data_IF_806088009862
#
_entry.id   IF_806088009862
#
_cell.length_a   1.000
_cell.length_b   1.000
_cell.length_c   1.000
_cell.angle_alpha   90.00
_cell.angle_beta   90.00
_cell.angle_gamma   90.00
#
_symmetry.space_group_name_H-M   'P 1'
#
loop_
_entity.id
_entity.type
_entity.pdbx_description
1 polymer ?
#
# COMPACT_ATOMS: atom_id res chain seq x y z
N UNK A 1 17.55 15.70 -4.84
CA UNK A 1 18.09 14.87 -4.99
C UNK A 1 17.64 13.84 -5.96
N UNK A 2 18.65 13.42 -6.70
CA UNK A 2 18.69 12.69 -8.11
C UNK A 2 17.24 11.84 -8.04
N UNK A 3 16.09 12.13 -9.06
CA UNK A 3 14.58 11.43 -8.86
C UNK A 3 14.51 10.12 -8.49
N UNK A 4 16.26 9.34 -9.83
CA UNK A 4 16.20 7.73 -9.28
C UNK A 4 16.55 6.97 -8.20
N UNK A 5 17.55 8.07 -7.10
CA UNK A 5 17.89 7.45 -5.92
C UNK A 5 16.47 7.72 -4.81
N UNK A 6 15.82 8.68 -5.03
CA UNK A 6 14.54 8.90 -4.55
C UNK A 6 13.35 7.64 -4.86
N UNK A 7 13.23 7.46 -6.13
CA UNK A 7 12.65 6.21 -6.25
C UNK A 7 12.94 5.11 -5.99
N UNK A 8 14.39 4.64 -6.06
CA UNK A 8 15.11 3.46 -5.41
C UNK A 8 15.16 3.41 -3.83
N UNK A 9 15.65 4.42 -3.62
CA UNK A 9 15.66 4.56 -1.92
C UNK A 9 13.77 4.60 -1.00
N UNK A 10 12.83 5.05 -1.61
CA UNK A 10 11.58 5.04 -1.47
C UNK A 10 10.91 3.04 -2.00
N UNK A 11 11.36 2.62 -3.25
CA UNK A 11 11.08 1.64 -3.59
C UNK A 11 11.38 0.16 -2.80
N UNK A 12 12.78 0.28 -2.41
CA UNK A 12 13.68 -0.99 -1.62
C UNK A 12 13.81 -0.69 -0.15
N UNK A 13 14.82 0.79 0.49
CA UNK A 13 15.65 1.19 1.14
C UNK A 13 13.96 1.14 2.07
N UNK A 14 13.45 2.11 1.89
CA UNK A 14 12.09 2.82 3.25
C UNK A 14 10.83 2.65 2.97
N UNK A 15 11.05 1.32 2.69
CA UNK A 15 9.80 0.42 1.82
C UNK A 15 8.41 0.16 3.58
N UNK A 16 7.36 0.90 3.11
CA UNK A 16 6.52 1.58 4.41
C UNK A 16 6.25 0.14 4.53
N UNK A 17 5.86 -1.15 3.93
CA UNK A 17 5.17 -2.11 4.48
C UNK A 17 6.24 -3.12 5.43
N UNK A 18 7.67 -3.07 5.42
CA UNK A 18 8.28 -3.86 6.37
C UNK A 18 9.77 -3.17 7.59
N UNK A 19 9.84 -1.56 7.05
CA UNK A 19 10.36 -0.94 8.14
C UNK A 19 9.08 0.07 8.73
N UNK A 20 7.84 0.43 8.24
CA UNK A 20 6.92 1.10 9.05
C UNK A 20 5.50 0.27 9.44
N UNK A 21 5.56 -0.83 8.53
CA UNK A 21 4.89 -1.83 9.13
C UNK A 21 3.42 -1.61 8.64
N UNK A 22 2.97 -0.91 7.78
CA UNK A 22 1.75 -0.19 7.15
C UNK A 22 1.18 -1.81 5.86
N UNK A 23 -0.07 -1.71 6.09
CA UNK A 23 -0.39 -2.57 4.73
C UNK A 23 -0.65 -3.97 5.48
N UNK A 24 -0.25 -4.53 6.71
CA UNK A 24 -0.70 -5.54 7.10
C UNK A 24 -2.15 -6.50 7.21
N UNK A 25 -3.50 -5.50 6.76
CA UNK A 25 -4.47 -6.04 6.75
C UNK A 25 -5.02 -6.28 5.11
N UNK A 26 -4.45 -6.04 3.85
CA UNK A 26 -4.24 -6.68 2.97
C UNK A 26 -3.39 -7.42 2.77
N UNK A 27 -2.14 -7.45 3.44
CA UNK A 27 -1.25 -8.85 3.47
C UNK A 27 -2.04 -10.24 4.52
N UNK A 28 -2.72 -9.90 5.14
CA UNK A 28 -3.22 -10.96 6.02
C UNK A 28 -4.67 -11.55 5.37
N UNK A 29 -5.29 -10.61 4.75
CA UNK A 29 -6.60 -10.89 3.82
C UNK A 29 -6.63 -11.61 2.71
N UNK A 30 -5.65 -11.02 1.59
CA UNK A 30 -5.91 -11.14 0.34
C UNK A 30 -4.36 -12.37 -0.76
N UNK A 31 -3.99 -12.73 0.43
CA UNK A 31 -2.42 -13.37 0.35
C UNK A 31 -2.65 -14.36 -0.11
N UNK A 32 -4.21 -15.61 -0.18
CA UNK A 32 -4.37 -16.71 0.06
C UNK A 32 -4.12 -17.20 -1.49
N UNK A 33 -4.16 -16.16 -2.88
CA UNK A 33 -3.63 -16.90 -4.19
C UNK A 33 -2.97 -15.14 -5.03
N UNK A 34 -1.56 -15.59 -5.35
CA UNK A 34 -0.87 -14.95 -6.17
C UNK A 34 -1.29 -13.70 -7.09
N UNK A 35 -2.50 -14.49 -7.55
CA UNK A 35 -3.32 -13.36 -8.41
C UNK A 35 -4.00 -12.51 -7.71
N UNK A 36 -5.12 -12.62 -6.69
CA UNK A 36 -5.63 -11.91 -6.01
C UNK A 36 -4.59 -10.93 -5.59
N UNK A 37 -3.21 -11.37 -4.69
CA UNK A 37 -2.24 -10.50 -4.53
C UNK A 37 -2.22 -8.95 -5.49
N UNK A 38 -1.55 -9.78 -6.50
CA UNK A 38 -1.47 -9.30 -7.69
C UNK A 38 -2.28 -8.03 -8.08
N UNK A 39 -3.84 -8.15 -8.39
CA UNK A 39 -4.52 -7.30 -8.42
C UNK A 39 -4.86 -6.34 -7.50
N UNK A 40 -4.43 -6.83 -6.02
CA UNK A 40 -4.60 -5.86 -5.15
C UNK A 40 -4.22 -4.73 -5.08
N UNK A 41 -2.66 -5.54 -5.65
CA UNK A 41 -1.57 -4.40 -5.55
C UNK A 41 -1.62 -3.40 -6.90
N UNK A 42 -1.86 -3.45 -7.69
CA UNK A 42 -2.48 -2.10 -8.73
C UNK A 42 -3.37 -1.68 -8.61
N UNK A 43 -4.59 -2.15 -7.82
CA UNK A 43 -5.67 -0.96 -7.17
C UNK A 43 -4.92 -0.23 -6.52
N UNK A 44 -4.45 -0.79 -5.48
CA UNK A 44 -3.70 0.29 -4.22
C UNK A 44 -2.98 1.40 -5.06
N UNK A 45 -1.91 0.96 -5.79
CA UNK A 45 -1.15 1.50 -6.21
C UNK A 45 -1.43 2.61 -7.64
N UNK A 46 -2.47 2.54 -8.04
CA UNK A 46 -3.75 3.65 -8.34
C UNK A 46 -3.94 4.26 -7.47
N UNK A 47 -4.94 3.54 -6.73
CA UNK A 47 -5.21 4.59 -5.10
C UNK A 47 -4.18 5.76 -4.69
N UNK A 48 -2.87 4.83 -4.66
CA UNK A 48 -2.22 6.31 -4.04
C UNK A 48 -1.53 7.20 -4.46
N UNK A 49 -1.31 7.15 -5.83
CA UNK A 49 -0.76 7.76 -6.84
C UNK A 49 -1.79 8.95 -6.77
N UNK A 50 -3.27 8.75 -7.60
CA UNK A 50 -4.08 9.40 -7.55
C UNK A 50 -3.93 10.35 -6.27
N UNK A 51 -4.45 9.51 -4.75
CA UNK A 51 -4.24 10.43 -4.12
C UNK A 51 -3.32 11.31 -3.53
N UNK A 52 -1.98 11.24 -3.72
CA UNK A 52 -0.44 11.65 -3.64
C UNK A 52 -0.87 12.65 -4.06
N UNK A 53 -1.29 12.95 -5.64
CA UNK A 53 -1.45 14.41 -6.09
C UNK A 53 -2.71 15.01 -5.64
N UNK A 54 -3.86 14.63 -5.75
CA UNK A 54 -4.88 15.36 -5.54
C UNK A 54 -4.69 15.76 -3.59
N UNK A 55 -4.33 15.25 -2.58
CA UNK A 55 -3.62 15.67 -1.32
C UNK A 55 -2.45 16.27 -1.46
N UNK A 56 -1.92 16.74 -2.49
CA UNK A 56 -0.83 17.41 -2.08
C UNK A 56 -1.50 18.70 -2.76
N UNK A 57 -2.19 19.13 -3.72
CA UNK A 57 -2.80 20.00 -4.26
C UNK A 57 -4.00 20.89 -3.21
N UNK A 58 -4.42 20.07 -2.85
CA UNK A 58 -5.47 20.26 -1.37
C UNK A 58 -4.54 20.78 -0.31
N UNK A 59 -3.59 20.39 0.15
CA UNK A 59 -2.75 20.78 0.89
C UNK A 59 -2.38 22.30 0.88
N UNK A 60 -1.53 22.21 -0.19
CA UNK A 60 -0.86 23.51 -0.39
C UNK A 60 -2.04 24.62 -1.37
N UNK A 61 -2.99 24.18 -1.52
CA UNK A 61 -3.93 25.06 -2.46
C UNK A 61 -5.67 25.61 -1.68
N UNK A 62 -5.35 25.24 -0.61
CA UNK A 62 -6.56 25.16 0.53
C UNK A 62 -6.29 25.32 2.08
N UNK A 63 -5.53 23.72 2.32
CA UNK A 63 -5.36 24.14 4.19
C UNK A 63 -4.31 24.97 4.18
N UNK A 64 -3.14 25.14 3.62
CA UNK A 64 -2.08 26.63 3.92
C UNK A 64 -2.91 27.66 3.91
N UNK A 65 -3.32 28.35 2.83
CA UNK A 65 -3.67 29.30 3.00
C UNK A 65 -5.05 29.85 3.71
N UNK A 66 -6.20 29.23 3.96
CA UNK A 66 -7.21 28.97 4.87
C UNK A 66 -5.99 28.33 6.56
N UNK A 67 -5.23 28.54 6.82
CA UNK A 67 -4.60 28.50 8.09
C UNK A 67 -5.17 27.14 8.60
N UNK A 68 -6.12 25.94 7.92
CA UNK A 68 -6.75 24.46 8.60
C UNK A 68 -5.72 23.69 8.40
N UNK A 69 -4.72 24.02 8.77
CA UNK A 69 -3.62 22.64 8.24
C UNK A 69 -4.25 21.69 9.44
N UNK A 70 -4.40 21.63 10.58
CA UNK A 70 -4.93 20.85 11.34
C UNK A 70 -5.99 19.71 11.09
N UNK A 71 -6.68 20.08 10.03
CA UNK A 71 -7.71 19.47 9.21
C UNK A 71 -7.25 18.30 7.91
N UNK A 72 -5.89 18.28 7.91
CA UNK A 72 -5.21 17.22 6.97
C UNK A 72 -5.70 15.82 6.68
N UNK A 73 -5.44 15.23 7.99
CA UNK A 73 -5.87 13.80 8.60
C UNK A 73 -7.14 13.50 7.53
N UNK A 74 -8.53 14.32 8.30
CA UNK A 74 -9.39 14.23 7.97
C UNK A 74 -9.74 14.23 6.68
N UNK A 75 -9.09 15.33 5.88
CA UNK A 75 -9.23 15.48 4.45
C UNK A 75 -9.03 14.89 3.75
N UNK A 76 -7.27 14.31 3.77
CA UNK A 76 -7.24 13.15 3.08
C UNK A 76 -8.09 11.43 3.14
N UNK A 77 -8.54 11.38 4.40
CA UNK A 77 -9.38 10.52 4.37
C UNK A 77 -10.50 10.46 3.66
N UNK A 78 -11.20 11.69 3.57
CA UNK A 78 -11.88 11.99 2.89
C UNK A 78 -12.07 11.88 0.73
N UNK A 79 -10.70 12.51 0.52
CA UNK A 79 -9.97 11.84 -0.84
C UNK A 79 -10.01 10.91 -0.62
N UNK A 80 -9.21 9.66 -0.08
CA UNK A 80 -8.85 8.76 -0.52
C UNK A 80 -10.23 7.61 -0.30
N UNK A 81 -11.00 7.64 0.54
CA UNK A 81 -12.80 7.07 0.57
C UNK A 81 -13.28 7.68 -1.00
N UNK A 82 -13.48 8.67 -1.33
CA UNK A 82 -13.71 9.17 -2.72
C UNK A 82 -13.37 8.46 -4.12
N UNK A 83 -12.27 8.36 -3.64
CA UNK A 83 -11.19 7.30 -4.90
C UNK A 83 -11.82 6.53 -4.67
N UNK A 84 -11.53 5.73 -3.80
CA UNK A 84 -11.55 3.65 -3.60
C UNK A 84 -13.07 3.64 -4.00
N UNK A 85 -14.05 4.70 -3.74
CA UNK A 85 -15.43 4.02 -4.31
C UNK A 85 -15.69 4.53 -5.59
N UNK A 86 -15.14 5.49 -6.56
CA UNK A 86 -14.93 5.45 -7.53
C UNK A 86 -14.14 4.38 -8.45
N UNK A 87 -12.87 3.85 -7.52
CA UNK A 87 -12.45 2.34 -8.13
C UNK A 87 -13.53 1.48 -8.06
N UNK A 88 -14.02 1.31 -7.40
CA UNK A 88 -15.33 -0.01 -6.98
C UNK A 88 -16.42 -0.17 -7.96
N UNK A 89 -16.93 1.55 -8.47
CA UNK A 89 -17.87 1.40 -9.36
C UNK A 89 -17.18 1.05 -10.74
N UNK A 90 -16.14 1.47 -10.86
CA UNK A 90 -15.11 1.41 -12.21
C UNK A 90 -14.95 -0.40 -12.37
N UNK A 91 -14.54 -0.62 -11.14
CA UNK A 91 -14.41 -2.27 -11.21
C UNK A 91 -15.97 -3.23 -11.65
N UNK A 92 -16.78 -2.95 -10.66
CA UNK A 92 -17.97 -3.43 -10.76
C UNK A 92 -18.36 -3.15 -12.49
N UNK A 93 -18.30 -2.29 -13.23
CA UNK A 93 -18.13 -2.69 -14.70
C UNK A 93 -17.52 -2.81 -15.72
N UNK A 94 -16.43 -2.87 -15.06
CA UNK A 94 -14.94 -3.28 -16.24
C UNK A 94 -14.85 -4.27 -16.45
N UNK A 95 -14.93 -5.09 -15.13
CA UNK A 95 -14.55 -6.54 -14.69
C UNK A 95 -14.98 -7.11 -13.51
N UNK A 96 -16.37 -7.59 -13.70
CA UNK A 96 -16.99 -8.17 -12.70
C UNK A 96 -16.24 -9.40 -12.21
N UNK A 97 -15.52 -10.19 -12.51
CA UNK A 97 -14.60 -11.11 -12.05
C UNK A 97 -13.58 -11.14 -11.14
N UNK A 98 -12.79 -9.77 -11.19
CA UNK A 98 -11.74 -8.89 -10.21
C UNK A 98 -13.15 -8.86 -9.14
N UNK A 99 -14.32 -8.21 -9.23
CA UNK A 99 -14.94 -7.46 -8.22
C UNK A 99 -15.77 -8.71 -7.41
N UNK A 100 -15.65 -9.97 -8.08
CA UNK A 100 -16.32 -11.10 -7.58
C UNK A 100 -15.26 -11.78 -6.56
N UNK A 101 -14.30 -11.74 -6.83
CA UNK A 101 -13.26 -12.06 -6.31
C UNK A 101 -12.20 -11.43 -5.01
N UNK A 102 -12.67 -9.71 -5.46
CA UNK A 102 -12.28 -8.81 -4.26
C UNK A 102 -12.57 -7.97 -3.72
N UNK A 103 -14.27 -7.98 -4.03
CA UNK A 103 -15.02 -7.24 -3.99
C UNK A 103 -15.15 -6.53 -2.45
N UNK A 104 -15.15 -7.73 -1.71
CA UNK A 104 -14.81 -7.44 0.23
C UNK A 104 -13.88 -6.78 0.27
N UNK A 105 -12.85 -6.75 -0.42
CA UNK A 105 -11.60 -6.82 -0.31
C UNK A 105 -11.17 -4.96 -0.29
N UNK A 106 -12.09 -4.69 -1.14
CA UNK A 106 -11.98 -2.58 -1.23
C UNK A 106 -12.29 -1.90 -0.59
N UNK A 107 -13.12 -2.19 0.04
CA UNK A 107 -13.26 -1.22 1.64
C UNK A 107 -11.83 -1.23 2.48
N UNK A 108 -11.09 -2.32 2.55
CA UNK A 108 -9.83 -2.37 3.21
C UNK A 108 -8.73 -1.27 2.34
N UNK A 109 -8.83 -1.09 1.23
CA UNK A 109 -8.28 0.28 0.64
C UNK A 109 -8.13 2.07 1.39
N UNK A 110 -8.54 1.96 1.60
CA UNK A 110 -9.87 2.91 2.09
C UNK A 110 -8.82 3.28 3.58
N UNK A 111 -8.95 2.18 4.33
CA UNK A 111 -8.66 2.16 5.34
C UNK A 111 -6.90 1.58 6.23
N UNK A 112 -6.41 1.68 4.82
CA UNK A 112 -5.14 0.91 4.20
C UNK A 112 -3.98 2.43 5.37
N UNK A 113 -3.46 1.61 5.88
CA UNK A 113 -2.09 2.65 6.33
C UNK A 113 -1.26 3.12 5.47
N UNK A 114 -1.31 2.36 5.02
CA UNK A 114 -0.27 2.58 3.68
C UNK A 114 -0.67 4.03 2.76
N UNK A 115 -1.94 3.91 2.15
CA UNK A 115 -2.24 5.00 1.40
C UNK A 115 -2.27 6.38 2.38
N UNK A 116 -2.55 6.18 3.67
CA UNK A 116 -2.65 7.67 4.45
C UNK A 116 -1.41 8.12 4.75
N UNK A 117 -0.54 6.81 4.97
CA UNK A 117 0.89 7.04 5.53
C UNK A 117 1.55 7.52 4.41
N UNK A 118 1.55 7.53 2.94
CA UNK A 118 2.24 8.02 1.89
C UNK A 118 1.57 9.47 1.50
N UNK A 119 0.69 9.88 1.78
CA UNK A 119 -0.39 10.81 1.56
C UNK A 119 0.52 12.21 2.73
N UNK A 120 0.75 11.57 3.89
CA UNK A 120 1.01 12.19 5.13
C UNK A 120 2.79 12.67 5.04
N UNK A 121 3.68 11.38 4.40
CA UNK A 121 4.80 11.35 4.57
C UNK A 121 4.99 12.38 3.15
N UNK A 122 4.74 12.92 2.21
CA UNK A 122 4.93 13.23 0.84
C UNK A 122 4.82 14.78 1.49
N UNK A 123 3.74 15.39 2.31
CA UNK A 123 3.60 16.62 3.07
C UNK A 123 4.32 16.56 4.07
N UNK A 124 4.62 15.81 4.83
CA UNK A 124 6.17 16.23 6.12
C UNK A 124 7.63 16.15 5.63
N UNK A 125 7.82 15.58 4.62
CA UNK A 125 9.00 15.62 3.88
C UNK A 125 8.93 16.84 3.08
N UNK A 126 7.77 17.84 3.01
CA UNK A 126 8.15 18.62 2.11
C UNK A 126 8.47 18.29 0.34
N UNK A 127 8.18 17.11 -0.16
CA UNK A 127 8.10 17.25 -1.38
C UNK A 127 7.72 18.01 -2.20
N UNK A 128 8.22 17.95 -3.82
CA UNK A 128 7.55 18.71 -4.54
C UNK A 128 6.23 17.93 -5.41
N UNK A 129 5.63 18.41 -5.77
CA UNK A 129 4.46 18.01 -6.74
C UNK A 129 5.30 16.61 -7.54
N UNK A 130 6.47 17.09 -8.13
CA UNK A 130 7.06 15.80 -8.95
C UNK A 130 7.49 14.92 -7.71
N UNK A 131 8.05 14.63 -6.69
CA UNK A 131 8.52 13.92 -6.08
C UNK A 131 7.49 13.59 -5.36
N UNK A 132 6.06 13.87 -5.09
CA UNK A 132 5.33 13.00 -4.35
C UNK A 132 4.50 12.30 -5.07
N UNK A 133 4.40 12.59 -6.71
CA UNK A 133 4.28 11.47 -7.45
C UNK A 133 4.76 10.40 -7.48
N UNK A 134 6.60 10.51 -7.63
CA UNK A 134 7.26 9.53 -7.61
C UNK A 134 7.16 9.00 -6.43
N UNK A 135 7.18 9.49 -5.12
CA UNK A 135 6.94 8.76 -4.29
C UNK A 135 5.56 7.95 -3.85
N UNK A 136 4.81 8.28 -5.06
CA UNK A 136 3.16 7.80 -4.92
C UNK A 136 3.14 6.78 -5.91
N UNK A 137 4.06 6.34 -6.90
CA UNK A 137 4.62 5.11 -7.17
C UNK A 137 5.62 4.81 -6.95
N UNK A 138 6.67 4.86 -6.29
CA UNK A 138 7.62 4.34 -6.23
C UNK A 138 7.04 3.12 -4.53
N UNK A 139 6.44 3.60 -3.39
CA UNK A 139 5.85 2.48 -2.59
C UNK A 139 4.79 1.53 -2.82
N UNK A 140 3.80 2.24 -3.64
CA UNK A 140 2.65 0.55 -3.95
C UNK A 140 3.35 -0.35 -4.71
N UNK A 141 4.45 0.25 -5.74
CA UNK A 141 5.11 -0.96 -6.18
C UNK A 141 6.29 -2.11 -5.11
N UNK A 142 6.65 -1.16 -4.68
CA UNK A 142 7.38 -1.77 -3.08
C UNK A 142 6.25 -2.75 -2.65
N UNK A 143 5.40 -2.35 -2.17
CA UNK A 143 3.92 -3.17 -1.76
C UNK A 143 3.61 -3.79 -2.53
N UNK A 144 3.60 -3.89 -4.06
CA UNK A 144 3.35 -5.06 -4.77
C UNK A 144 3.72 -6.02 -5.20
N UNK A 145 5.32 -6.04 -4.78
CA UNK A 145 6.07 -6.80 -4.68
C UNK A 145 6.33 -7.84 -4.03
N UNK A 146 5.95 -7.18 -2.54
CA UNK A 146 5.77 -7.78 -1.26
C UNK A 146 5.03 -8.43 -1.13
N UNK A 147 3.45 -8.22 -1.74
CA UNK A 147 2.44 -9.01 -1.30
C UNK A 147 2.30 -10.33 -2.24
N UNK A 148 2.82 -9.68 -3.30
CA UNK A 148 3.06 -11.12 -4.28
C UNK A 148 4.31 -12.22 -3.97
N UNK A 149 5.29 -11.77 -3.10
CA UNK A 149 6.04 -12.73 -2.73
C UNK A 149 5.51 -13.68 -1.65
N UNK A 150 4.47 -13.14 -0.64
CA UNK A 150 4.27 -13.42 0.54
C UNK A 150 3.18 -14.45 0.20
N UNK A 151 2.36 -14.03 -1.02
CA UNK A 151 1.38 -15.18 -1.43
C UNK A 151 1.45 -16.27 -1.64
N UNK A 152 2.85 -16.17 -2.85
CA UNK A 152 3.58 -17.43 -3.29
C UNK A 152 4.34 -18.25 -2.23
N UNK A 153 4.84 -17.38 -1.05
CA UNK A 153 4.95 -18.26 0.32
C UNK A 153 3.96 -19.28 0.83
N UNK A 154 2.73 -18.42 0.64
CA UNK A 154 1.53 -18.64 1.56
C UNK A 154 0.98 -20.21 0.63
N UNK A 155 0.62 -20.24 -0.45
CA UNK A 155 0.26 -21.15 -1.20
C UNK A 155 1.19 -22.29 -1.77
N UNK A 156 2.87 -22.21 -1.18
CA UNK A 156 4.14 -23.65 -0.75
C UNK A 156 3.88 -23.92 0.55
N UNK A 157 3.20 -22.94 1.27
CA UNK A 157 2.57 -23.51 2.54
C UNK A 157 1.34 -24.44 2.83
N UNK A 158 0.46 -23.96 2.06
CA UNK A 158 -0.61 -24.86 2.38
C UNK A 158 -0.38 -26.09 1.90
N UNK A 159 0.67 -26.65 0.64
CA UNK A 159 0.84 -27.68 0.67
C UNK A 159 1.71 -28.44 1.28
N UNK A 160 2.78 -27.97 2.13
CA UNK A 160 3.66 -28.12 3.03
C UNK A 160 3.53 -28.80 4.32
N UNK A 161 3.76 -29.38 5.03
CA UNK A 161 3.38 -30.72 6.11
C UNK A 161 3.63 -29.46 7.28
N UNK A 162 2.89 -28.82 7.54
CA UNK A 162 2.84 -27.50 9.01
C UNK A 162 1.95 -28.38 10.20
N UNK A 163 2.47 -28.15 11.29
CA UNK A 163 1.51 -29.01 12.47
C UNK A 163 -0.41 -28.32 12.60
N UNK A 164 -1.07 -28.68 12.48
CA UNK A 164 -2.50 -28.42 12.69
C UNK A 164 -2.60 -27.17 13.64
N UNK A 165 -2.05 -26.79 14.59
CA UNK A 165 -2.22 -25.70 15.27
C UNK A 165 -1.47 -24.66 14.48
N UNK A 166 -0.51 -24.59 14.03
CA UNK A 166 -0.26 -23.54 13.18
C UNK A 166 -0.65 -23.21 11.94
N UNK A 167 -1.77 -24.05 11.10
CA UNK A 167 -2.22 -23.93 9.85
C UNK A 167 -3.05 -22.33 9.25
N UNK A 168 -2.56 -21.80 8.34
CA UNK A 168 -3.97 -20.66 7.99
C UNK A 168 -3.22 -19.33 8.79
N UNK A 169 -3.37 -18.40 9.64
CA UNK A 169 -2.93 -17.31 10.34
C UNK A 169 -1.87 -16.99 10.61
N UNK A 170 -1.29 -18.33 11.86
CA UNK A 170 -0.56 -18.08 12.07
C UNK A 170 0.42 -18.16 11.73
N UNK A 171 1.19 -19.27 10.97
CA UNK A 171 2.40 -19.56 10.07
C UNK A 171 2.34 -18.60 9.14
N UNK A 172 1.41 -17.32 8.50
CA UNK A 172 1.27 -16.40 8.23
C UNK A 172 2.03 -15.22 8.78
N UNK A 173 1.71 -15.16 9.92
CA UNK A 173 2.22 -13.98 10.85
C UNK A 173 3.60 -14.28 11.18
N UNK A 174 4.20 -15.88 10.99
CA UNK A 174 5.77 -16.04 11.31
C UNK A 174 6.61 -16.11 10.41
N UNK A 175 6.02 -16.07 9.07
CA UNK A 175 6.11 -16.33 7.91
C UNK A 175 6.74 -14.57 7.39
N UNK A 176 5.38 -13.60 7.79
CA UNK A 176 5.44 -12.28 7.73
C UNK A 176 6.51 -11.68 8.78
N UNK A 177 6.89 -12.09 9.35
CA UNK A 177 8.14 -11.64 10.59
C UNK A 177 9.79 -12.32 10.24
N UNK A 178 9.31 -13.29 9.22
CA UNK A 178 10.78 -13.69 8.77
C UNK A 178 11.27 -12.67 7.70
N UNK A 179 10.18 -12.66 7.03
CA UNK A 179 10.36 -12.00 5.73
C UNK A 179 10.88 -10.25 6.76
N UNK A 180 10.17 -10.07 7.22
CA UNK A 180 10.40 -8.58 7.99
C UNK A 180 12.05 -8.52 8.32
N UNK A 181 12.65 -9.46 9.12
CA UNK A 181 14.35 -9.83 9.58
C UNK A 181 15.41 -9.98 8.18
N UNK A 182 14.60 -10.62 6.93
CA UNK A 182 15.21 -10.40 6.09
C UNK A 182 15.50 -9.38 5.14
N UNK A 183 14.89 -8.35 5.01
CA UNK A 183 14.26 -7.14 4.23
C UNK A 183 14.58 -6.27 5.42
N UNK A 184 14.93 -6.45 7.00
CA UNK A 184 15.35 -5.09 7.92
C UNK A 184 17.08 -5.08 7.86
N UNK A 185 17.55 -6.15 7.29
CA UNK A 185 18.91 -6.55 6.83
C UNK A 185 19.10 -5.88 5.45
N UNK A 186 18.56 -5.25 4.66
CA UNK A 186 18.82 -4.56 2.92
C UNK A 186 18.69 -2.98 3.93
N UNK A 187 17.96 -2.55 5.21
CA UNK A 187 17.78 -1.27 5.22
C UNK A 187 18.71 -0.70 5.24
N UNK A 188 20.01 -1.15 5.48
CA UNK A 188 21.63 0.11 5.18
C UNK A 188 22.23 -0.07 4.33
N UNK A 189 21.16 -0.61 3.19
CA UNK A 189 22.37 -0.74 1.75
C UNK A 189 22.13 1.35 0.84
N UNK A 190 21.53 2.32 1.90
CA UNK A 190 21.51 3.13 1.47
C UNK A 190 21.95 4.03 2.70
#
# INVERSE_FOLDING_TARGET
MELVSLFVGLTFVNNVVLSKFYAICPLLGVSKKPKNALNMGYAVTFVIFLASIITYLLYYYVLTPLNITYLDLITFILVIASLVQFVEMFLKKTSPEIYKSMGVYLPLITTNCAVLGVALDNISAGYTLIEAMVAGLAVPIGFTIVIYVFATIRERLDIANVPESFKGTPIALITAGIMACAIAGIAGLV
#
